data_IF_583238244675
#
_entry.id   IF_583238244675
#
_cell.length_a   1.000
_cell.length_b   1.000
_cell.length_c   1.000
_cell.angle_alpha   90.00
_cell.angle_beta   90.00
_cell.angle_gamma   90.00
#
_symmetry.space_group_name_H-M   'P 1'
#
loop_
_entity.id
_entity.type
_entity.pdbx_description
1 polymer ?
#
# COMPACT_ATOMS: atom_id res chain seq x y z
N UNK A 1 5.36 -39.39 -41.52
CA UNK A 1 3.60 -39.76 -41.19
C UNK A 1 3.92 -39.87 -39.40
N UNK A 2 3.22 -39.38 -38.54
CA UNK A 2 2.51 -37.84 -38.85
C UNK A 2 2.46 -37.67 -37.30
N UNK A 3 2.79 -36.18 -37.47
CA UNK A 3 2.82 -35.22 -36.13
C UNK A 3 1.02 -35.04 -35.67
N UNK A 4 1.18 -34.85 -34.72
CA UNK A 4 -0.56 -34.54 -33.78
C UNK A 4 0.13 -33.94 -32.62
N UNK A 5 0.72 -32.67 -32.51
CA UNK A 5 0.94 -31.64 -31.93
C UNK A 5 -0.67 -31.03 -31.82
N UNK A 6 -1.81 -31.51 -30.27
CA UNK A 6 -3.05 -29.74 -30.08
C UNK A 6 -3.04 -29.80 -29.08
N UNK A 7 -2.49 -28.30 -28.84
CA UNK A 7 -2.70 -27.28 -28.47
C UNK A 7 -4.33 -27.19 -27.39
N UNK A 8 -3.88 -26.62 -26.19
CA UNK A 8 -5.19 -26.09 -25.19
C UNK A 8 -4.62 -24.40 -25.29
N UNK A 9 -4.74 -23.95 -26.23
CA UNK A 9 -4.82 -22.43 -25.96
C UNK A 9 -6.02 -21.85 -25.31
N UNK A 10 -6.12 -20.44 -24.64
CA UNK A 10 -6.78 -19.80 -24.72
C UNK A 10 -7.86 -19.91 -23.60
N UNK A 11 -7.60 -19.67 -22.07
CA UNK A 11 -8.49 -18.73 -21.53
C UNK A 11 -7.52 -17.24 -21.03
N UNK A 12 -7.30 -16.45 -21.84
CA UNK A 12 -6.55 -15.03 -21.43
C UNK A 12 -7.86 -14.36 -21.07
N UNK A 13 -8.23 -14.97 -20.00
CA UNK A 13 -8.99 -13.46 -18.95
C UNK A 13 -7.99 -12.92 -18.35
N UNK A 14 -8.25 -11.73 -19.01
CA UNK A 14 -7.67 -10.16 -18.63
C UNK A 14 -8.24 -9.65 -17.53
N UNK A 15 -7.95 -10.67 -16.33
CA UNK A 15 -8.37 -10.25 -14.82
C UNK A 15 -6.96 -9.08 -14.57
N UNK A 16 -6.67 -7.98 -14.75
CA UNK A 16 -5.98 -6.81 -14.52
C UNK A 16 -5.05 -7.45 -13.64
N UNK A 17 -3.68 -6.90 -14.31
CA UNK A 17 -2.86 -6.65 -13.04
C UNK A 17 -3.09 -5.44 -12.93
N UNK A 18 -4.07 -5.26 -11.51
CA UNK A 18 -3.78 -4.50 -10.58
C UNK A 18 -2.30 -5.37 -9.80
N UNK A 19 -1.63 -4.66 -10.34
CA UNK A 19 -0.10 -4.64 -9.15
C UNK A 19 -0.81 -3.85 -7.86
N UNK A 20 -1.65 -5.28 -7.09
CA UNK A 20 -1.69 -5.18 -5.92
C UNK A 20 0.08 -5.28 -5.26
N UNK A 21 0.41 -3.83 -5.00
CA UNK A 21 1.37 -3.89 -4.15
C UNK A 21 1.25 -4.89 -2.74
N UNK A 22 1.76 -5.67 -2.79
CA UNK A 22 1.73 -7.08 -1.56
C UNK A 22 2.74 -6.30 -0.91
N UNK A 23 1.73 -5.96 0.21
CA UNK A 23 2.74 -5.32 1.45
C UNK A 23 3.74 -6.21 1.93
N UNK A 24 5.09 -6.04 2.11
CA UNK A 24 5.70 -6.58 3.11
C UNK A 24 4.59 -7.65 3.82
N UNK A 25 5.41 -8.59 4.33
CA UNK A 25 4.91 -9.35 5.33
C UNK A 25 4.84 -9.37 6.40
N UNK A 26 6.06 -8.37 6.81
CA UNK A 26 6.41 -7.49 7.67
C UNK A 26 5.77 -5.96 7.99
N UNK A 27 5.04 -5.73 7.19
CA UNK A 27 4.29 -4.57 7.67
C UNK A 27 3.65 -3.82 8.44
N UNK A 28 3.45 -3.20 9.88
CA UNK A 28 3.04 -2.75 10.22
C UNK A 28 1.80 -1.90 9.85
N UNK A 29 0.71 -2.60 10.29
CA UNK A 29 -0.45 -1.73 10.07
C UNK A 29 -1.30 -0.89 10.91
N UNK A 30 -1.03 0.43 11.16
CA UNK A 30 -1.52 1.16 12.49
C UNK A 30 -3.12 1.56 11.87
N UNK A 31 -3.59 1.85 13.02
CA UNK A 31 -4.74 3.22 12.60
C UNK A 31 -3.77 4.44 12.59
N UNK A 32 -4.43 4.93 12.08
CA UNK A 32 -3.96 7.11 12.05
C UNK A 32 -3.02 7.62 13.77
N UNK A 33 -4.20 7.29 14.81
CA UNK A 33 -4.24 6.99 16.63
C UNK A 33 -2.80 6.35 16.56
N UNK A 34 -2.85 5.28 16.36
CA UNK A 34 -1.68 4.35 16.64
C UNK A 34 -0.17 4.76 16.14
N UNK A 35 -0.56 4.78 14.79
CA UNK A 35 0.71 5.35 13.93
C UNK A 35 1.21 6.49 14.41
N UNK A 36 0.04 7.72 14.68
CA UNK A 36 1.10 8.87 15.36
C UNK A 36 1.21 8.76 16.68
N UNK A 37 1.03 7.91 17.56
CA UNK A 37 2.14 7.48 19.12
C UNK A 37 3.27 6.75 18.53
N UNK A 38 3.60 5.92 17.68
CA UNK A 38 4.38 5.00 16.99
C UNK A 38 5.65 6.31 16.02
N UNK A 39 4.85 6.89 15.66
CA UNK A 39 6.04 7.42 14.46
C UNK A 39 6.51 8.92 15.69
N UNK A 40 6.00 9.39 16.82
CA UNK A 40 6.00 10.55 17.61
C UNK A 40 6.23 11.35 16.85
N UNK A 41 7.02 12.51 17.52
CA UNK A 41 6.77 14.10 16.55
C UNK A 41 7.26 14.25 15.28
N UNK A 42 5.95 15.40 15.34
CA UNK A 42 6.19 15.94 13.40
C UNK A 42 5.19 14.41 12.57
N UNK A 43 4.57 13.38 12.99
CA UNK A 43 3.53 12.59 12.92
C UNK A 43 1.81 12.80 13.40
N UNK A 44 1.42 14.12 13.90
CA UNK A 44 0.16 14.39 14.60
C UNK A 44 -0.61 13.69 13.46
N UNK A 45 -2.23 13.37 13.99
CA UNK A 45 -3.28 12.86 12.95
C UNK A 45 -3.53 13.78 11.86
N UNK A 46 -3.42 15.24 11.96
CA UNK A 46 -3.40 16.20 10.94
C UNK A 46 -1.95 16.09 10.05
N UNK A 47 -1.14 15.88 10.54
CA UNK A 47 0.66 16.03 9.76
C UNK A 47 0.23 14.47 9.14
N UNK A 48 -0.46 13.71 9.44
CA UNK A 48 -0.64 12.10 8.51
C UNK A 48 -1.64 12.51 7.42
N UNK A 49 -2.81 12.95 8.03
CA UNK A 49 -4.06 13.06 6.86
C UNK A 49 -3.68 14.07 5.82
N UNK A 50 -2.85 15.41 6.00
CA UNK A 50 -2.03 16.06 5.35
C UNK A 50 -1.24 15.54 4.16
N UNK A 51 -0.15 14.85 4.50
CA UNK A 51 0.79 13.78 3.28
C UNK A 51 -0.05 12.75 2.96
N UNK A 52 -1.29 12.34 3.44
CA UNK A 52 -2.01 11.35 2.80
C UNK A 52 -3.01 12.37 1.46
N UNK A 53 -3.64 13.40 1.93
CA UNK A 53 -3.90 14.60 0.68
C UNK A 53 -3.17 15.19 0.10
N UNK A 54 -1.91 15.16 0.43
CA UNK A 54 -1.32 16.10 -0.65
C UNK A 54 -0.35 14.91 -1.63
N UNK A 55 -0.84 13.80 -1.20
CA UNK A 55 -0.37 13.00 -2.22
C UNK A 55 1.23 12.60 -1.81
N UNK A 56 1.36 12.84 -0.84
CA UNK A 56 3.36 12.46 0.00
C UNK A 56 3.46 10.95 0.19
N UNK A 57 2.31 11.01 0.64
CA UNK A 57 2.24 9.55 1.06
C UNK A 57 1.63 8.65 0.28
N UNK A 58 1.78 7.41 -0.72
CA UNK A 58 0.79 6.21 -1.57
C UNK A 58 0.40 5.62 -1.04
N UNK A 59 -0.61 5.37 -1.43
CA UNK A 59 -1.52 4.20 -1.47
C UNK A 59 -1.30 3.03 -1.94
N UNK A 60 -1.19 2.03 -1.12
CA UNK A 60 -0.76 0.28 -1.40
C UNK A 60 0.97 0.46 -0.91
N UNK A 61 1.51 1.58 -0.45
CA UNK A 61 3.05 1.70 -0.19
C UNK A 61 2.64 2.48 1.26
N UNK A 62 2.84 3.43 1.61
CA UNK A 62 3.09 3.64 3.11
C UNK A 62 1.41 4.13 3.67
N UNK A 63 -0.02 3.75 2.94
CA UNK A 63 -1.21 3.16 3.80
C UNK A 63 -2.08 2.62 3.00
N UNK A 64 -3.20 2.09 3.26
CA UNK A 64 -4.17 1.29 2.60
C UNK A 64 -5.61 2.17 3.41
N UNK A 65 -6.52 1.82 2.43
CA UNK A 65 -7.90 1.85 2.78
C UNK A 65 -8.00 0.52 2.96
N UNK A 66 -8.56 0.32 3.80
CA UNK A 66 -8.96 -1.39 4.62
C UNK A 66 -10.26 -0.82 4.78
N UNK A 67 -11.31 -0.23 4.13
CA UNK A 67 -12.45 -0.73 4.47
C UNK A 67 -13.01 -1.65 3.97
N UNK A 68 -14.16 -2.33 4.77
CA UNK A 68 -14.77 -3.51 4.11
C UNK A 68 -15.88 -2.77 2.64
N UNK A 69 -15.96 -3.99 1.52
CA UNK A 69 -16.89 -3.35 0.24
C UNK A 69 -18.10 -2.80 0.91
N UNK A 70 -18.37 -1.81 0.39
CA UNK A 70 -19.62 -0.89 0.56
C UNK A 70 -19.76 0.14 1.67
N UNK A 71 -18.44 0.11 3.03
CA UNK A 71 -18.86 1.10 4.16
C UNK A 71 -18.42 2.51 3.61
N UNK A 72 -19.11 3.33 3.68
CA UNK A 72 -19.24 4.97 3.49
C UNK A 72 -17.78 5.33 4.41
N UNK A 73 -17.38 4.72 5.55
CA UNK A 73 -16.31 5.35 5.84
C UNK A 73 -14.82 4.72 5.55
N UNK A 74 -14.17 5.78 5.82
CA UNK A 74 -12.73 5.13 4.92
C UNK A 74 -11.88 4.57 5.98
N UNK A 75 -11.56 3.66 6.39
CA UNK A 75 -10.82 3.10 7.54
C UNK A 75 -9.09 2.81 7.14
N UNK A 76 -8.67 4.08 6.80
CA UNK A 76 -7.26 4.43 6.91
C UNK A 76 -5.97 3.42 7.75
N UNK A 77 -5.49 2.69 6.76
CA UNK A 77 -4.04 2.11 8.02
C UNK A 77 -2.64 2.83 7.59
N UNK A 78 -2.36 3.11 8.35
CA UNK A 78 -0.76 3.13 7.90
C UNK A 78 0.19 2.20 8.15
N UNK A 79 0.93 2.07 7.45
CA UNK A 79 1.85 1.25 6.97
C UNK A 79 3.29 1.91 7.59
N UNK A 80 3.65 1.68 9.17
CA UNK A 80 4.63 2.39 9.63
C UNK A 80 6.18 2.17 9.49
N UNK A 81 6.24 0.51 8.82
CA UNK A 81 7.50 -0.08 8.46
C UNK A 81 7.95 0.87 7.45
N UNK A 82 7.31 1.35 6.31
CA UNK A 82 7.06 1.84 4.74
C UNK A 82 7.83 3.30 4.80
N UNK A 83 6.73 3.79 6.51
CA UNK A 83 7.14 5.37 6.43
C UNK A 83 8.53 5.50 6.98
N UNK A 84 8.50 4.44 8.14
CA UNK A 84 10.16 4.76 8.66
C UNK A 84 11.34 4.60 8.03
N UNK A 85 11.17 3.42 6.92
CA UNK A 85 12.45 2.90 5.95
C UNK A 85 12.54 4.24 4.88
N UNK A 86 11.23 4.69 4.54
CA UNK A 86 11.28 6.09 3.59
C UNK A 86 12.08 7.44 3.75
N UNK A 87 12.22 7.46 5.68
CA UNK A 87 13.03 8.39 6.05
C UNK A 87 14.62 8.01 6.50
N UNK A 88 14.53 6.91 6.37
CA UNK A 88 16.15 6.01 6.62
C UNK A 88 16.82 6.30 5.53
N UNK A 89 16.29 6.74 4.38
CA UNK A 89 17.07 6.91 2.93
C UNK A 89 17.51 8.64 3.27
N UNK A 90 18.91 8.95 3.17
CA UNK A 90 19.22 9.82 3.18
C UNK A 90 18.96 10.76 2.09
N UNK A 91 18.64 12.57 2.08
CA UNK A 91 18.03 13.14 1.68
C UNK A 91 18.98 13.54 -0.35
N UNK A 92 20.58 12.89 0.40
CA UNK A 92 21.39 12.94 -0.50
C UNK A 92 21.39 11.54 -1.69
N UNK A 93 20.28 10.73 -1.56
CA UNK A 93 20.56 9.17 -2.31
C UNK A 93 19.06 9.42 -3.08
N UNK A 94 17.80 10.58 -2.80
CA UNK A 94 16.65 10.71 -3.48
C UNK A 94 16.57 11.22 -4.77
#
# INVERSE_FOLDING_TARGET
MLWLKNNKNLEVSSLAKRTMYKLPPDAELLTIQEASQRLGKGFSRTSILRRISSGQWKEGLHWVDARRNDSMNRLIRINVTAVLNGFTTPAAFR
#
